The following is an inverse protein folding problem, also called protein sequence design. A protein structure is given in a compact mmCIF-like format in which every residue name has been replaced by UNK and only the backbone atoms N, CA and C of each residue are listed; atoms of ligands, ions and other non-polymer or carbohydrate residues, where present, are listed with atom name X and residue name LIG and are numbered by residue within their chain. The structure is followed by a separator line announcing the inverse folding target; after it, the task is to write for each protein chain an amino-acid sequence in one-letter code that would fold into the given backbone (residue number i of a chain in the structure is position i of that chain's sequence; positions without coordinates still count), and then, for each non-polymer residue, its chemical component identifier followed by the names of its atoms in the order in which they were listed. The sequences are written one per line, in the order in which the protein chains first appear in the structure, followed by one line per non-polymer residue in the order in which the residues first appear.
data_IF_829031926517
#
_entry.id   IF_829031926517
#
_cell.length_a   1.000
_cell.length_b   1.000
_cell.length_c   1.000
_cell.angle_alpha   90.00
_cell.angle_beta   90.00
_cell.angle_gamma   90.00
#
_symmetry.space_group_name_H-M   'P 1'
#
loop_
_entity.id
_entity.type
_entity.pdbx_description
1 polymer ?
#
# COMPACT_ATOMS: atom_id res chain seq x y z
N UNK A 1 -9.12 11.97 -2.55
CA UNK A 1 -8.06 11.95 -1.85
C UNK A 1 -6.87 12.52 -2.99
N UNK A 2 -6.17 13.52 -2.23
CA UNK A 2 -4.85 14.49 -2.96
C UNK A 2 -3.61 13.40 -2.95
N UNK A 3 -2.44 13.36 -4.01
CA UNK A 3 -1.84 12.31 -3.90
C UNK A 3 -0.98 11.43 -4.12
N UNK A 4 -2.04 10.39 -4.16
CA UNK A 4 -1.91 9.39 -5.15
C UNK A 4 -2.39 8.86 -6.49
N UNK A 5 -1.52 8.40 -7.12
CA UNK A 5 -2.37 7.99 -8.68
C UNK A 5 -1.63 6.18 -8.84
N UNK A 6 -2.54 5.55 -9.19
CA UNK A 6 -2.24 4.42 -9.68
C UNK A 6 -2.87 4.49 -11.23
N UNK A 7 -1.92 4.01 -12.20
CA UNK A 7 -2.18 4.12 -13.77
C UNK A 7 -1.81 2.42 -13.91
N UNK A 8 -2.61 1.31 -14.81
CA UNK A 8 -2.05 0.26 -14.88
C UNK A 8 -2.24 0.37 -16.74
N UNK A 9 -1.08 -0.09 -17.30
CA UNK A 9 -1.09 -0.44 -18.78
C UNK A 9 -1.15 -1.86 -19.33
N UNK A 10 -1.60 -2.55 -20.02
CA UNK A 10 -1.98 -3.40 -20.68
C UNK A 10 -1.66 -3.64 -22.19
N UNK A 11 -0.67 -5.02 -22.51
CA UNK A 11 -0.66 -5.17 -23.31
C UNK A 11 -2.05 -5.03 -24.72
N UNK A 12 -2.12 -4.86 -25.59
CA UNK A 12 -3.47 -4.90 -26.39
C UNK A 12 -3.80 -6.93 -27.10
N UNK A 13 -3.01 -7.19 -26.81
CA UNK A 13 -3.09 -8.62 -26.94
C UNK A 13 -3.77 -9.37 -25.87
N UNK A 14 -3.89 -8.33 -24.80
CA UNK A 14 -4.76 -9.38 -23.73
C UNK A 14 -5.92 -8.61 -23.41
N UNK A 15 -6.69 -7.64 -24.18
CA UNK A 15 -7.69 -6.90 -23.52
C UNK A 15 -8.69 -7.97 -23.94
N UNK A 16 -8.85 -8.74 -25.02
CA UNK A 16 -10.09 -9.51 -25.09
C UNK A 16 -10.34 -10.74 -23.46
N UNK A 17 -9.35 -10.58 -22.70
CA UNK A 17 -9.70 -11.86 -21.50
C UNK A 17 -9.41 -10.35 -20.61
N UNK A 18 -9.36 -9.41 -20.77
CA UNK A 18 -9.68 -8.07 -19.56
C UNK A 18 -11.37 -8.13 -19.10
N UNK A 19 -11.48 -8.17 -17.52
CA UNK A 19 -13.18 -8.04 -17.51
C UNK A 19 -13.01 -7.53 -15.92
N UNK A 20 -14.12 -6.75 -15.41
CA UNK A 20 -14.56 -6.39 -14.12
C UNK A 20 -13.50 -5.65 -13.67
N UNK A 21 -13.46 -4.23 -14.59
CA UNK A 21 -12.15 -3.66 -13.97
C UNK A 21 -13.00 -2.58 -13.05
N UNK A 22 -12.11 -2.80 -12.15
CA UNK A 22 -12.85 -1.37 -10.92
C UNK A 22 -11.79 -0.72 -9.94
N UNK A 23 -11.72 0.84 -10.06
CA UNK A 23 -11.17 1.62 -8.92
C UNK A 23 -11.88 1.67 -7.89
N UNK A 24 -10.81 1.93 -6.66
CA UNK A 24 -11.47 2.28 -5.18
C UNK A 24 -10.26 2.85 -4.88
N UNK A 25 -11.01 3.68 -3.75
CA UNK A 25 -10.48 4.34 -2.88
C UNK A 25 -10.42 4.42 -1.47
N UNK A 26 -9.60 4.16 -0.47
CA UNK A 26 -10.04 4.70 0.87
C UNK A 26 -9.19 5.99 1.82
N UNK A 27 -9.59 6.95 2.74
CA UNK A 27 -8.89 8.21 2.88
C UNK A 27 -8.76 7.38 4.55
N UNK A 28 -7.44 7.65 5.05
CA UNK A 28 -7.36 7.14 6.47
C UNK A 28 -6.79 8.18 7.52
N UNK A 29 -6.66 10.07 6.91
CA UNK A 29 -6.29 10.90 7.74
C UNK A 29 -7.35 11.12 8.94
N UNK A 30 -6.92 12.49 9.83
CA UNK A 30 -7.93 13.28 10.34
C UNK A 30 -9.39 12.71 10.50
N UNK A 31 -10.03 12.09 11.63
CA UNK A 31 -11.10 11.95 11.45
C UNK A 31 -12.24 10.95 10.48
N UNK A 32 -11.10 10.73 9.35
CA UNK A 32 -11.57 9.33 7.92
C UNK A 32 -11.98 10.25 6.76
N UNK A 33 -12.17 11.62 7.08
CA UNK A 33 -12.28 13.28 5.97
C UNK A 33 -11.50 13.62 5.45
N UNK A 34 -10.65 14.01 6.20
CA UNK A 34 -9.94 15.08 5.58
C UNK A 34 -7.98 14.35 5.62
N UNK A 35 -7.49 14.67 4.76
CA UNK A 35 -6.18 13.81 4.27
C UNK A 35 -5.78 13.49 2.83
N UNK A 36 -4.16 13.39 2.76
CA UNK A 36 -3.90 13.18 1.94
C UNK A 36 -3.49 11.45 1.64
N UNK A 37 -3.36 10.98 2.59
CA UNK A 37 -3.33 9.75 2.94
C UNK A 37 -4.68 8.62 3.13
N UNK A 38 -4.34 7.32 2.94
CA UNK A 38 -5.02 6.01 2.38
C UNK A 38 -4.36 5.43 1.56
N UNK A 39 -5.75 4.47 0.41
CA UNK A 39 -4.91 4.04 -0.63
C UNK A 39 -5.74 4.16 -1.73
N UNK A 40 -5.23 3.86 -3.23
CA UNK A 40 -5.85 3.81 -4.33
C UNK A 40 -5.64 1.96 -4.48
N UNK A 41 -7.04 1.92 -5.27
CA UNK A 41 -6.38 0.21 -6.12
C UNK A 41 -7.01 0.28 -7.34
N UNK A 42 -6.85 -0.33 -8.30
CA UNK A 42 -7.14 -0.97 -9.62
C UNK A 42 -7.47 -2.46 -9.61
N UNK A 43 -8.26 -3.12 -9.29
CA UNK A 43 -8.56 -4.44 -9.88
C UNK A 43 -8.99 -5.18 -11.32
N UNK A 44 -8.98 -5.96 -11.48
CA UNK A 44 -9.34 -6.84 -12.58
C UNK A 44 -9.20 -7.82 -12.83
N UNK A 45 -10.12 -8.48 -13.53
CA UNK A 45 -10.41 -10.24 -14.00
C UNK A 45 -8.90 -10.00 -15.11
N UNK A 46 -8.00 -11.33 -15.59
CA UNK A 46 -7.36 -11.06 -16.83
C UNK A 46 -6.85 -12.93 -17.17
N UNK A 47 -7.32 -13.48 -18.05
CA UNK A 47 -7.39 -14.77 -17.91
C UNK A 47 -8.27 -15.86 -17.21
N UNK A 48 -9.28 -14.76 -16.41
CA UNK A 48 -10.08 -15.57 -15.49
C UNK A 48 -9.44 -15.35 -13.68
N UNK A 49 -8.18 -15.05 -13.92
CA UNK A 49 -7.23 -14.89 -12.29
C UNK A 49 -8.11 -13.65 -11.82
N UNK A 50 -8.76 -12.79 -10.70
CA UNK A 50 -8.79 -12.17 -9.80
C UNK A 50 -7.05 -11.40 -9.40
N UNK A 51 -6.63 -10.07 -9.84
CA UNK A 51 -5.74 -9.79 -9.03
C UNK A 51 -6.27 -7.78 -8.67
N UNK A 52 -5.76 -7.47 -7.76
CA UNK A 52 -5.80 -6.24 -7.48
C UNK A 52 -4.57 -5.55 -7.13
N UNK A 53 -4.15 -4.07 -7.55
CA UNK A 53 -3.11 -3.38 -7.01
C UNK A 53 -3.53 -2.53 -6.27
N UNK A 54 -2.78 -2.09 -5.05
CA UNK A 54 -3.15 -1.52 -4.21
C UNK A 54 -1.87 -0.32 -3.38
N UNK A 55 -1.82 1.00 -4.00
CA UNK A 55 -1.20 1.96 -3.71
C UNK A 55 -1.37 2.59 -2.37
N UNK A 56 -0.65 2.31 -1.52
CA UNK A 56 -0.89 3.71 -0.01
C UNK A 56 -0.08 4.18 0.35
N UNK A 57 -0.35 5.49 1.07
CA UNK A 57 0.69 5.92 1.62
C UNK A 57 0.01 6.14 3.31
N UNK A 58 0.56 5.72 4.01
CA UNK A 58 0.09 5.88 5.31
C UNK A 58 0.93 6.87 6.42
N UNK A 59 0.64 6.88 7.37
CA UNK A 59 1.00 8.39 8.35
C UNK A 59 2.86 8.28 8.48
N UNK A 60 3.32 9.49 8.38
CA UNK A 60 4.51 9.71 8.12
C UNK A 60 4.58 10.17 9.94
N UNK A 61 6.19 10.33 10.18
CA UNK A 61 6.59 10.62 11.33
C UNK A 61 7.39 9.38 12.09
N UNK A 62 8.27 9.18 12.60
CA UNK A 62 8.93 8.65 13.04
C UNK A 62 8.30 7.48 14.21
N UNK A 63 7.58 8.58 14.93
CA UNK A 63 6.61 8.20 16.31
C UNK A 63 5.28 7.51 15.53
N UNK A 64 4.82 7.35 14.42
CA UNK A 64 3.50 7.48 13.94
C UNK A 64 3.36 5.58 13.50
N UNK A 65 4.24 4.84 14.45
CA UNK A 65 3.80 3.27 14.17
C UNK A 65 2.41 2.96 14.50
N UNK A 66 1.72 3.35 15.26
CA UNK A 66 0.51 3.11 15.66
C UNK A 66 -0.74 3.20 14.52
N UNK A 67 -0.34 4.62 14.28
CA UNK A 67 -1.68 5.05 12.89
C UNK A 67 -1.09 4.76 11.89
N UNK A 68 0.11 4.18 11.44
CA UNK A 68 0.63 3.40 10.15
C UNK A 68 -0.22 2.62 10.41
N UNK A 69 -0.45 1.53 11.37
CA UNK A 69 -0.87 0.65 11.49
C UNK A 69 -2.43 -0.06 11.54
N UNK A 70 -3.40 1.31 11.90
CA UNK A 70 -4.42 1.55 12.07
C UNK A 70 -4.87 1.88 10.50
N UNK A 71 -3.90 2.96 9.80
CA UNK A 71 -4.02 3.31 8.37
C UNK A 71 -4.45 2.27 7.53
N UNK A 72 -3.28 1.04 7.72
CA UNK A 72 -3.48 -0.64 6.88
C UNK A 72 -4.76 -0.79 7.52
N UNK A 73 -4.82 -1.10 8.89
CA UNK A 73 -6.49 -1.88 9.15
C UNK A 73 -7.55 -1.36 8.63
N UNK A 74 -8.13 0.36 8.62
CA UNK A 74 -8.76 0.68 8.15
C UNK A 74 -9.04 0.56 6.91
N UNK A 75 -7.92 1.00 5.56
CA UNK A 75 -8.04 0.28 4.35
C UNK A 75 -8.33 -0.84 4.39
N UNK A 76 -7.71 -2.21 4.94
CA UNK A 76 -8.45 -3.69 5.42
C UNK A 76 -9.65 -3.67 4.97
N UNK A 77 -10.18 -3.02 6.20
CA UNK A 77 -11.77 -2.85 6.43
C UNK A 77 -12.66 -2.38 5.59
N UNK A 78 -12.33 -1.20 5.05
CA UNK A 78 -13.41 -0.17 4.66
C UNK A 78 -13.15 -0.71 2.69
N UNK A 79 -12.18 -0.95 2.30
CA UNK A 79 -11.78 -1.11 1.06
C UNK A 79 -12.58 -1.81 -0.10
N UNK A 80 -14.06 -1.32 -0.38
CA UNK A 80 -14.54 -2.69 -0.76
C UNK A 80 -15.05 -2.36 -2.43
N UNK A 81 -14.97 -3.66 -3.23
CA UNK A 81 -15.60 -3.60 -4.64
C UNK A 81 -16.87 -3.69 -4.79
N UNK A 82 -17.27 -3.32 -5.96
CA UNK A 82 -18.77 -3.96 -6.38
C UNK A 82 -19.38 -5.78 -6.76
N UNK A 83 -17.91 -5.95 -7.27
CA UNK A 83 -17.81 -7.52 -7.76
C UNK A 83 -18.08 -8.18 -6.45
N UNK A 84 -19.24 -9.03 -6.50
CA UNK A 84 -19.18 -9.53 -4.87
C UNK A 84 -18.54 -10.87 -4.28
N UNK A 85 -17.81 -11.52 -5.57
CA UNK A 85 -16.83 -12.57 -5.16
C UNK A 85 -15.62 -11.84 -4.71
N UNK A 86 -15.33 -10.90 -5.23
CA UNK A 86 -14.36 -10.18 -4.89
C UNK A 86 -14.54 -8.94 -3.99
N UNK A 87 -15.03 -9.10 -3.07
CA UNK A 87 -15.51 -7.82 -2.39
C UNK A 87 -14.65 -6.92 -1.35
N UNK A 88 -13.67 -8.06 -1.11
CA UNK A 88 -12.75 -7.26 -0.66
C UNK A 88 -11.19 -7.15 -1.29
N UNK A 89 -10.31 -6.38 -0.82
CA UNK A 89 -8.98 -6.23 -0.90
C UNK A 89 -8.33 -8.21 -1.10
N UNK A 90 -8.29 -8.96 0.08
CA UNK A 90 -7.99 -10.29 -0.24
C UNK A 90 -8.64 -11.56 -0.70
N UNK A 91 -9.87 -11.14 -1.14
CA UNK A 91 -10.60 -11.76 -1.84
C UNK A 91 -9.75 -12.83 -3.06
N UNK A 92 -9.19 -11.19 -3.59
CA UNK A 92 -8.45 -11.85 -5.17
C UNK A 92 -7.32 -12.86 -5.15
N UNK A 93 -7.37 -13.73 -6.24
CA UNK A 93 -6.40 -14.23 -6.16
C UNK A 93 -4.90 -13.83 -6.35
N UNK A 94 -4.61 -12.82 -6.57
CA UNK A 94 -3.22 -12.23 -6.30
C UNK A 94 -3.35 -10.42 -5.75
N UNK A 95 -2.83 -10.31 -4.80
CA UNK A 95 -2.77 -8.95 -4.29
C UNK A 95 -1.48 -8.58 -4.62
N UNK A 96 -1.40 -7.09 -5.06
CA UNK A 96 -0.04 -6.14 -5.02
C UNK A 96 -0.24 -4.94 -3.69
N UNK A 97 0.33 -5.26 -3.10
CA UNK A 97 0.21 -3.83 -2.08
C UNK A 97 1.31 -3.34 -2.06
N UNK A 98 1.93 -2.23 -2.27
CA UNK A 98 2.94 -1.50 -2.10
C UNK A 98 2.65 0.20 -1.82
N UNK A 99 3.49 1.17 -2.41
CA UNK A 99 3.41 2.70 -2.22
C UNK A 99 4.42 3.09 -0.63
N UNK A 100 4.02 3.90 -0.62
CA UNK A 100 5.26 5.00 0.28
C UNK A 100 4.05 4.51 2.00
N UNK A 101 4.66 3.26 2.25
CA UNK A 101 4.32 2.82 3.46
C UNK A 101 4.35 3.51 4.64
N UNK A 102 5.69 4.76 4.94
CA UNK A 102 6.13 5.09 6.03
C UNK A 102 6.97 4.90 7.02
N UNK A 103 6.62 3.42 6.87
CA UNK A 103 7.05 2.59 8.12
C UNK A 103 9.16 2.90 8.44
N UNK A 104 9.87 3.12 9.16
CA UNK A 104 10.46 3.49 9.73
C UNK A 104 11.81 2.81 10.50
N UNK A 105 12.98 3.14 10.88
CA UNK A 105 13.95 2.16 11.82
C UNK A 105 13.58 2.29 12.81
N UNK A 106 13.29 1.43 13.67
CA UNK A 106 13.04 1.73 15.26
C UNK A 106 14.37 1.98 15.66
N UNK A 107 14.26 2.18 17.26
CA UNK A 107 15.59 2.67 18.08
C UNK A 107 15.97 4.28 17.48
N UNK A 108 16.82 4.84 18.31
CA UNK A 108 17.32 6.48 18.52
C UNK A 108 18.51 6.49 17.69
N UNK A 109 19.12 5.56 16.89
CA UNK A 109 20.02 5.70 15.81
C UNK A 109 20.11 7.22 15.19
N UNK A 110 21.43 8.10 15.31
CA UNK A 110 21.19 9.53 14.45
C UNK A 110 21.55 9.49 13.29
N UNK A 111 20.76 9.89 12.33
CA UNK A 111 21.42 9.99 11.16
C UNK A 111 22.62 9.59 10.37
N UNK A 112 23.87 10.19 11.55
CA UNK A 112 24.96 9.76 11.02
C UNK A 112 25.55 8.01 11.51
N UNK A 113 24.77 7.42 12.02
CA UNK A 113 24.71 6.26 12.59
C UNK A 113 24.10 5.64 11.40
N UNK A 114 22.95 5.57 10.84
CA UNK A 114 22.73 4.85 9.51
C UNK A 114 22.88 5.46 8.72
N UNK A 115 23.79 6.35 8.35
CA UNK A 115 24.41 6.70 7.43
C UNK A 115 25.84 5.79 6.63
N UNK A 116 26.63 6.07 8.44
CA UNK A 116 27.72 4.85 8.23
C UNK A 116 27.59 3.27 7.62
N UNK A 117 26.50 3.21 8.37
CA UNK A 117 25.87 1.72 8.56
C UNK A 117 25.25 1.34 6.86
N UNK A 118 24.70 2.14 6.02
CA UNK A 118 24.43 2.28 4.73
C UNK A 118 25.86 2.66 3.85
N UNK A 119 26.98 2.94 4.28
CA UNK A 119 28.49 3.59 3.42
C UNK A 119 29.13 1.70 4.05
N UNK A 120 29.08 1.24 5.03
CA UNK A 120 29.53 0.34 5.23
C UNK A 120 28.74 -1.31 4.82
N UNK A 121 27.90 -0.92 3.65
CA UNK A 121 26.65 -2.34 3.29
C UNK A 121 26.61 -3.00 4.58
N UNK A 122 26.24 -2.60 5.91
CA UNK A 122 25.70 -3.17 6.82
C UNK A 122 24.37 -2.98 6.69
N UNK A 123 23.33 -3.21 5.50
CA UNK A 123 22.06 -3.01 5.38
C UNK A 123 21.07 -4.12 6.20
N UNK A 124 21.57 -5.30 6.45
CA UNK A 124 21.13 -5.94 7.47
C UNK A 124 20.44 -5.72 8.63
N UNK A 125 21.50 -5.14 9.11
CA UNK A 125 21.25 -4.74 10.57
C UNK A 125 20.03 -3.82 10.48
N UNK A 126 20.02 -2.73 9.52
CA UNK A 126 19.16 -1.72 9.48
C UNK A 126 17.79 -2.44 9.66
N UNK A 127 17.71 -3.39 8.43
CA UNK A 127 16.54 -4.61 8.39
C UNK A 127 16.28 -4.57 8.93
N UNK A 128 17.04 -5.32 9.88
CA UNK A 128 16.25 -5.83 11.74
C UNK A 128 15.14 -5.11 12.18
N UNK A 129 15.64 -3.70 12.20
CA UNK A 129 15.11 -2.76 13.01
C UNK A 129 14.01 -2.15 11.91
N UNK A 130 13.75 -2.34 10.78
CA UNK A 130 12.66 -1.83 10.12
C UNK A 130 11.38 -1.82 10.62
N UNK A 131 10.55 -1.01 11.25
CA UNK A 131 9.32 -1.15 11.68
C UNK A 131 8.21 -2.16 10.58
N UNK A 132 8.27 -2.46 9.33
CA UNK A 132 7.77 -3.57 8.89
C UNK A 132 7.77 -4.89 8.90
N UNK A 133 9.26 -5.14 9.17
CA UNK A 133 9.88 -6.47 8.56
C UNK A 133 10.18 -7.03 9.89
#
# INVERSE_FOLDING_TARGET
MQGLLLTIFIKKEHLLHLRNIEAEYTRTGLGNLWGNKGAVSVRMQLYGVATVFVVAHLAAHDHELDERIEDYKQIYKSHHYHVKKYKNIFDHDYVFWFGDLNFRLAGNDSPEEVRALVEENKLQELLERDQLV
#
